data_IF_864927000477
#
_entry.id   IF_864927000477
#
_cell.length_a   1.000
_cell.length_b   1.000
_cell.length_c   1.000
_cell.angle_alpha   90.00
_cell.angle_beta   90.00
_cell.angle_gamma   90.00
#
_symmetry.space_group_name_H-M   'P 1'
#
loop_
_entity.id
_entity.type
_entity.pdbx_description
1 polymer ?
#
# COMPACT_ATOMS: atom_id res chain seq x y z
N UNK A 1 12.12 24.46 31.80
CA UNK A 1 11.54 23.45 32.99
C UNK A 1 9.99 23.20 32.02
N UNK A 2 9.96 21.95 32.51
CA UNK A 2 8.60 22.11 31.95
C UNK A 2 7.78 21.86 33.07
N UNK A 3 6.00 22.85 32.69
CA UNK A 3 5.06 22.92 33.76
C UNK A 3 4.48 22.00 34.08
N UNK A 4 4.12 22.09 35.33
CA UNK A 4 3.08 20.97 35.66
C UNK A 4 1.84 20.64 34.37
N UNK A 5 1.12 21.76 33.86
CA UNK A 5 0.40 21.51 33.03
C UNK A 5 0.35 20.78 32.08
N UNK A 6 1.71 21.08 31.41
CA UNK A 6 2.07 20.59 30.34
C UNK A 6 2.21 18.94 30.61
N UNK A 7 2.63 18.68 31.69
CA UNK A 7 2.98 17.01 32.17
C UNK A 7 1.36 16.51 32.14
N UNK A 8 1.01 16.91 32.59
CA UNK A 8 -0.58 16.72 32.50
C UNK A 8 -1.46 16.64 31.42
N UNK A 9 -1.11 17.72 30.77
CA UNK A 9 -1.74 17.30 29.00
C UNK A 9 -0.90 16.40 28.51
N UNK A 10 0.29 16.09 29.07
CA UNK A 10 1.23 14.78 27.83
C UNK A 10 0.60 13.44 28.30
N UNK A 11 -0.03 13.23 29.61
CA UNK A 11 0.37 12.49 30.01
C UNK A 11 -1.38 11.77 29.89
N UNK A 12 -2.34 13.13 29.60
CA UNK A 12 -3.76 12.66 28.99
C UNK A 12 -3.61 12.48 27.78
N UNK A 13 -2.89 12.62 26.59
CA UNK A 13 -2.89 13.12 25.31
C UNK A 13 -1.65 11.91 24.99
N UNK A 14 -0.95 10.93 25.54
CA UNK A 14 0.29 10.21 25.17
C UNK A 14 0.79 10.37 23.78
N UNK A 15 -1.21 9.35 22.89
CA UNK A 15 -0.55 9.49 21.40
C UNK A 15 -0.27 10.42 20.54
N UNK A 16 -0.98 11.83 20.78
CA UNK A 16 -0.57 12.96 20.40
C UNK A 16 0.33 13.28 20.95
N UNK A 17 1.37 12.96 21.81
CA UNK A 17 2.58 13.42 22.37
C UNK A 17 3.82 12.58 21.32
N UNK A 18 3.51 11.21 21.19
CA UNK A 18 3.97 10.72 20.43
C UNK A 18 4.51 11.02 18.88
N UNK A 19 3.61 11.75 18.53
CA UNK A 19 3.07 11.90 17.00
C UNK A 19 3.93 13.66 16.74
N UNK A 20 3.95 14.43 17.88
CA UNK A 20 4.53 15.16 17.81
C UNK A 20 5.95 14.75 18.24
N UNK A 21 6.08 14.12 19.42
CA UNK A 21 7.65 13.77 19.39
C UNK A 21 8.30 13.40 18.12
N UNK A 22 7.53 12.16 17.22
CA UNK A 22 8.65 11.45 16.07
C UNK A 22 8.15 12.56 15.14
N UNK A 23 7.76 13.98 15.11
CA UNK A 23 7.33 14.73 13.93
C UNK A 23 8.78 15.64 14.45
N UNK A 24 9.37 16.56 15.52
CA UNK A 24 10.15 16.65 15.88
C UNK A 24 11.85 16.02 16.13
N UNK A 25 11.44 14.66 16.26
CA UNK A 25 12.81 13.64 16.15
C UNK A 25 13.61 13.52 14.55
N UNK A 26 12.69 13.32 13.25
CA UNK A 26 12.85 13.20 12.01
C UNK A 26 13.04 14.50 10.99
N UNK A 27 12.28 15.62 11.97
CA UNK A 27 12.55 16.83 11.21
C UNK A 27 14.18 17.51 11.95
N UNK A 28 14.65 17.80 12.90
CA UNK A 28 15.19 18.74 13.82
C UNK A 28 16.51 17.37 14.18
N UNK A 29 16.82 16.03 14.39
CA UNK A 29 17.64 15.31 14.86
C UNK A 29 18.19 14.71 13.62
N UNK A 30 19.53 15.06 13.37
CA UNK A 30 20.19 14.68 11.91
C UNK A 30 20.44 13.11 12.75
N UNK A 31 20.32 12.48 13.85
CA UNK A 31 21.22 11.17 14.27
C UNK A 31 19.83 9.98 14.21
N UNK A 32 18.53 10.93 13.83
CA UNK A 32 17.28 9.95 13.38
C UNK A 32 17.70 9.57 12.32
N UNK A 33 17.03 8.20 12.02
CA UNK A 33 17.58 7.44 10.85
C UNK A 33 16.33 7.76 9.69
N UNK A 34 15.13 8.24 10.24
CA UNK A 34 14.43 9.38 9.29
C UNK A 34 14.73 10.48 8.72
N UNK A 35 15.90 10.66 9.49
CA UNK A 35 16.00 12.52 9.42
C UNK A 35 16.63 13.05 7.67
N UNK A 36 17.13 12.27 7.05
CA UNK A 36 17.64 11.82 6.06
C UNK A 36 16.70 12.02 4.51
N UNK A 37 15.03 12.08 5.18
CA UNK A 37 14.01 11.95 4.66
C UNK A 37 12.92 12.95 5.21
N UNK A 38 12.99 13.61 5.60
CA UNK A 38 12.37 15.07 6.56
C UNK A 38 13.52 16.31 6.56
N UNK A 39 14.34 16.34 7.78
CA UNK A 39 15.28 17.90 8.16
C UNK A 39 16.22 17.60 6.96
N UNK A 40 17.00 16.93 6.49
CA UNK A 40 18.05 16.91 5.31
C UNK A 40 17.45 17.01 4.33
N UNK A 41 16.06 17.78 4.11
CA UNK A 41 15.11 18.07 2.67
C UNK A 41 15.12 19.34 2.88
N UNK A 42 15.08 19.73 3.72
CA UNK A 42 14.63 20.90 4.30
C UNK A 42 13.21 21.31 4.96
N UNK A 43 12.88 20.04 5.36
CA UNK A 43 10.97 20.23 5.47
C UNK A 43 11.40 20.36 7.43
N UNK A 44 10.42 21.13 7.43
CA UNK A 44 10.45 21.65 9.26
C UNK A 44 9.21 21.90 9.82
N UNK A 45 9.31 22.05 11.10
CA UNK A 45 7.95 22.29 12.00
C UNK A 45 7.81 23.44 12.47
N UNK A 46 6.52 23.77 11.77
CA UNK A 46 5.63 25.78 12.12
C UNK A 46 6.23 25.84 13.20
N UNK A 47 6.63 27.59 13.54
CA UNK A 47 7.11 28.09 15.21
C UNK A 47 5.59 27.47 16.43
N UNK A 48 4.60 27.77 15.82
CA UNK A 48 3.50 27.20 16.60
C UNK A 48 3.50 25.83 17.27
N UNK A 49 4.01 24.92 16.27
CA UNK A 49 4.12 23.08 17.08
C UNK A 49 5.11 22.88 17.54
N UNK A 50 6.32 24.10 17.83
CA UNK A 50 7.49 24.21 18.70
C UNK A 50 7.38 23.70 19.88
N UNK A 51 6.14 24.26 20.40
CA UNK A 51 5.68 23.34 21.62
C UNK A 51 4.58 22.45 21.67
N UNK A 52 4.34 21.56 22.06
CA UNK A 52 3.46 20.83 22.18
C UNK A 52 1.88 21.07 22.21
N UNK A 53 1.42 21.98 23.78
CA UNK A 53 0.22 22.66 23.83
C UNK A 53 -0.32 22.80 22.39
N UNK A 54 0.25 23.83 21.76
CA UNK A 54 -0.35 24.19 20.05
C UNK A 54 -0.54 23.42 19.45
N UNK A 55 0.22 22.29 19.70
CA UNK A 55 0.10 21.03 18.84
C UNK A 55 -1.41 20.41 19.35
N UNK A 56 -1.17 20.23 20.37
CA UNK A 56 -2.40 19.01 20.51
C UNK A 56 -4.01 19.73 20.51
N UNK A 57 -4.07 21.06 20.76
CA UNK A 57 -5.13 21.57 20.94
C UNK A 57 -5.53 21.09 19.35
N UNK A 58 -4.67 22.17 18.51
CA UNK A 58 -4.70 21.59 16.78
C UNK A 58 -5.24 20.02 16.28
N UNK A 59 -4.31 19.02 17.39
CA UNK A 59 -4.83 17.39 17.15
C UNK A 59 -5.98 17.36 17.75
N UNK A 60 -6.55 17.78 18.48
CA UNK A 60 -8.17 17.78 19.01
C UNK A 60 -9.41 18.47 18.22
N UNK A 61 -8.63 19.44 17.45
CA UNK A 61 -10.01 20.45 16.98
C UNK A 61 -9.92 20.07 15.55
N UNK A 62 -8.92 19.05 14.97
CA UNK A 62 -8.57 18.46 13.55
C UNK A 62 -9.40 17.30 13.40
N UNK A 63 -9.81 16.98 14.24
CA UNK A 63 -10.70 15.42 14.00
C UNK A 63 -9.35 14.14 14.29
N UNK A 64 -8.50 14.44 15.33
CA UNK A 64 -7.71 13.02 15.99
C UNK A 64 -8.39 12.21 16.76
N UNK A 65 -8.48 10.99 16.64
CA UNK A 65 -8.85 9.68 16.82
C UNK A 65 -7.75 8.67 16.84
N UNK A 66 -7.79 8.09 18.06
CA UNK A 66 -7.11 6.88 18.22
C UNK A 66 -6.90 5.88 17.13
N UNK A 67 -5.13 5.62 16.69
CA UNK A 67 -4.99 4.84 15.71
C UNK A 67 -4.81 5.59 14.07
N UNK A 68 -4.98 6.94 13.75
CA UNK A 68 -4.74 7.79 13.19
C UNK A 68 -3.33 8.06 12.91
N UNK A 69 -2.62 7.99 11.94
CA UNK A 69 -1.50 8.86 11.68
C UNK A 69 -1.09 10.33 11.09
N UNK A 70 -0.27 11.05 11.64
CA UNK A 70 0.03 12.19 11.02
C UNK A 70 0.66 12.77 9.49
N UNK A 71 -0.18 12.64 8.68
CA UNK A 71 0.22 13.07 7.53
C UNK A 71 -0.03 14.33 6.83
N UNK A 72 0.96 14.41 6.28
CA UNK A 72 1.28 15.49 5.12
C UNK A 72 0.85 15.70 4.06
N UNK A 73 -0.26 16.41 3.56
CA UNK A 73 -0.94 16.42 2.48
C UNK A 73 -0.25 16.71 1.23
N UNK A 74 0.81 17.39 1.42
CA UNK A 74 2.08 18.02 0.49
C UNK A 74 3.49 17.33 1.26
N UNK A 75 4.03 16.14 0.91
CA UNK A 75 5.36 15.47 1.11
C UNK A 75 6.34 16.44 1.04
N UNK A 76 6.27 17.89 -0.02
CA UNK A 76 7.48 18.21 0.03
C UNK A 76 7.49 19.54 0.66
N UNK A 77 6.33 19.85 1.65
CA UNK A 77 5.69 20.86 2.30
C UNK A 77 6.17 20.53 3.75
N UNK A 78 5.95 21.39 4.90
CA UNK A 78 6.16 21.41 6.17
C UNK A 78 5.22 21.17 7.09
N UNK A 79 5.70 20.74 8.30
CA UNK A 79 4.31 20.39 9.32
C UNK A 79 3.85 21.78 9.66
N UNK A 80 2.49 21.94 9.21
CA UNK A 80 2.04 23.09 9.87
C UNK A 80 0.27 22.27 10.22
N UNK A 81 -0.67 23.75 10.47
CA UNK A 81 -1.87 22.89 9.93
C UNK A 81 -2.54 22.84 8.41
N UNK A 82 -2.48 23.72 7.89
CA UNK A 82 -2.88 23.96 6.73
C UNK A 82 -2.21 22.41 5.49
N UNK A 83 -0.87 22.08 6.12
CA UNK A 83 -0.39 21.37 5.26
C UNK A 83 -0.46 19.40 5.72
N UNK A 84 -1.21 19.40 7.21
CA UNK A 84 -1.23 18.26 7.67
C UNK A 84 -2.58 17.75 8.33
N UNK A 85 -2.79 16.54 8.25
CA UNK A 85 -4.04 15.95 8.43
C UNK A 85 -3.89 14.56 9.01
N UNK A 86 -4.59 13.96 9.93
CA UNK A 86 -4.68 12.81 10.61
C UNK A 86 -5.62 11.86 9.51
N UNK A 87 -4.83 10.91 9.12
CA UNK A 87 -4.94 9.97 8.11
C UNK A 87 -5.00 8.65 8.96
N UNK A 88 -5.52 7.57 8.19
CA UNK A 88 -5.10 6.21 7.86
C UNK A 88 -4.25 5.78 7.82
N UNK A 89 -3.41 4.73 8.10
CA UNK A 89 -1.87 4.14 8.13
C UNK A 89 -2.29 3.48 6.30
N UNK A 90 -3.08 3.07 5.75
CA UNK A 90 -3.35 3.18 4.04
C UNK A 90 -3.54 4.63 3.55
N UNK A 91 -3.48 5.51 3.80
CA UNK A 91 -3.45 6.97 2.91
C UNK A 91 -2.71 7.36 3.23
N UNK A 92 -1.78 7.13 4.50
CA UNK A 92 -0.05 7.61 4.35
C UNK A 92 0.17 6.97 3.89
N UNK A 93 0.25 5.27 3.34
CA UNK A 93 1.34 4.77 2.40
C UNK A 93 1.04 4.92 0.98
N UNK A 94 -0.52 5.60 0.91
CA UNK A 94 -0.95 5.79 -0.13
C UNK A 94 -0.17 7.13 -0.82
N UNK A 95 -0.22 8.45 0.29
CA UNK A 95 0.02 10.00 -0.07
C UNK A 95 1.58 9.53 0.20
N UNK A 96 2.93 8.59 -0.17
CA UNK A 96 4.06 8.64 -0.06
C UNK A 96 4.59 9.03 -1.20
N UNK A 97 5.60 9.95 -1.30
CA UNK A 97 6.15 10.21 -2.45
C UNK A 97 6.34 9.11 -3.50
N UNK A 98 7.25 8.13 -3.20
CA UNK A 98 7.38 6.90 -4.15
C UNK A 98 6.19 6.22 -4.47
N UNK A 99 4.91 6.90 -4.37
CA UNK A 99 4.05 6.09 -4.74
C UNK A 99 3.84 6.47 -6.07
N UNK A 100 3.44 5.71 -6.91
CA UNK A 100 2.99 5.95 -8.19
C UNK A 100 1.50 6.19 -8.39
N UNK A 101 0.73 7.16 -9.11
CA UNK A 101 -0.80 7.47 -9.52
C UNK A 101 -1.11 7.22 -10.61
N UNK A 102 -1.64 6.33 -11.23
CA UNK A 102 -2.16 6.25 -12.65
C UNK A 102 -3.25 7.07 -12.76
N UNK A 103 -3.77 7.56 -13.71
CA UNK A 103 -4.89 8.31 -14.29
C UNK A 103 -5.45 7.75 -15.15
N UNK A 104 -6.78 7.09 -15.22
CA UNK A 104 -7.81 6.35 -16.09
C UNK A 104 -8.93 7.12 -16.27
N UNK A 105 -9.75 7.32 -17.47
CA UNK A 105 -11.17 7.91 -17.14
C UNK A 105 -11.28 9.04 -16.42
N UNK A 106 -10.40 10.13 -16.09
CA UNK A 106 -10.58 11.05 -15.13
C UNK A 106 -10.42 10.88 -13.57
N UNK A 107 -9.92 9.35 -13.33
CA UNK A 107 -10.22 8.81 -11.91
C UNK A 107 -8.76 8.66 -11.78
N UNK A 108 -8.10 9.02 -10.67
CA UNK A 108 -6.24 8.97 -10.54
C UNK A 108 -6.28 8.37 -8.56
N UNK A 109 -5.91 7.30 -9.15
CA UNK A 109 -5.76 6.48 -7.98
C UNK A 109 -4.08 5.74 -8.10
N UNK A 110 -3.38 5.14 -6.49
CA UNK A 110 -2.44 4.57 -6.44
C UNK A 110 -2.30 3.33 -7.33
N UNK A 111 -1.05 2.87 -7.62
CA UNK A 111 -1.15 1.46 -8.57
C UNK A 111 -2.05 0.12 -7.91
N UNK A 112 -1.42 0.08 -6.58
CA UNK A 112 -2.21 -0.88 -5.49
C UNK A 112 -3.56 -0.74 -5.00
N UNK A 113 -4.62 0.65 -5.83
CA UNK A 113 -5.90 0.90 -5.72
C UNK A 113 -6.44 0.42 -6.84
N UNK A 114 -5.68 0.67 -8.30
CA UNK A 114 -6.26 0.17 -9.54
C UNK A 114 -5.91 -1.20 -9.85
N UNK A 115 -4.81 -2.00 -9.13
CA UNK A 115 -4.92 -3.39 -9.06
C UNK A 115 -6.22 -3.85 -8.13
N UNK A 116 -6.54 -3.69 -7.17
CA UNK A 116 -7.45 -4.02 -6.25
C UNK A 116 -8.89 -3.77 -7.07
N UNK A 117 -8.90 -2.62 -7.89
CA UNK A 117 -10.23 -2.50 -8.60
C UNK A 117 -9.98 -3.00 -9.77
N UNK A 118 -9.36 -3.31 -10.33
CA UNK A 118 -9.28 -4.53 -11.92
C UNK A 118 -8.88 -6.01 -11.93
N UNK A 119 -8.52 -6.16 -10.69
CA UNK A 119 -7.94 -7.70 -10.59
C UNK A 119 -6.85 -7.75 -11.24
N UNK A 120 -5.86 -6.61 -11.30
CA UNK A 120 -4.71 -7.11 -11.73
C UNK A 120 -3.87 -7.21 -11.04
N UNK A 121 -3.14 -8.22 -10.84
CA UNK A 121 -1.84 -8.65 -9.95
C UNK A 121 -1.12 -7.82 -9.38
N UNK A 122 -1.28 -7.72 -8.01
CA UNK A 122 -0.44 -6.81 -7.41
C UNK A 122 1.17 -6.52 -7.59
N UNK A 123 1.55 -5.19 -7.47
CA UNK A 123 2.60 -4.84 -8.27
C UNK A 123 2.95 -4.71 -9.73
N UNK A 124 1.87 -5.68 -10.60
CA UNK A 124 2.20 -5.21 -11.97
C UNK A 124 2.22 -4.00 -12.72
N UNK A 125 1.36 -3.25 -12.05
CA UNK A 125 1.26 -1.95 -12.46
C UNK A 125 2.78 -0.81 -12.10
N UNK A 126 3.05 -1.12 -10.64
CA UNK A 126 4.37 -0.55 -10.28
C UNK A 126 5.73 -1.05 -11.82
N UNK A 127 5.18 -2.41 -11.73
CA UNK A 127 6.58 -2.82 -12.73
C UNK A 127 6.54 -2.18 -14.16
N UNK A 128 5.17 -2.14 -14.52
CA UNK A 128 5.21 -2.34 -15.98
C UNK A 128 5.11 -0.48 -16.55
N UNK A 129 4.69 0.33 -15.05
CA UNK A 129 5.53 1.70 -15.11
C UNK A 129 6.78 1.81 -15.15
N UNK A 130 7.50 1.68 -14.46
CA UNK A 130 9.16 1.32 -14.50
C UNK A 130 9.62 0.90 -15.77
N UNK A 131 9.14 -0.06 -16.03
CA UNK A 131 9.75 -1.20 -17.52
C UNK A 131 8.90 -0.69 -18.84
N UNK A 132 7.53 0.15 -18.91
CA UNK A 132 7.52 -0.06 -20.07
C UNK A 132 6.57 1.48 -20.12
N UNK A 133 6.67 2.23 -19.25
CA UNK A 133 5.99 3.45 -19.33
C UNK A 133 4.92 3.52 -19.09
N UNK A 134 3.87 4.79 -18.06
CA UNK A 134 3.00 4.82 -17.58
C UNK A 134 1.77 4.87 -18.36
N UNK A 135 1.81 5.62 -19.77
CA UNK A 135 0.78 5.17 -20.53
C UNK A 135 0.51 3.65 -20.78
N UNK A 136 1.29 2.69 -20.98
CA UNK A 136 1.40 1.27 -20.86
C UNK A 136 0.60 0.96 -19.61
N UNK A 137 0.81 1.09 -18.66
CA UNK A 137 0.23 0.99 -16.80
C UNK A 137 -1.44 1.47 -17.37
N UNK A 138 -1.83 2.82 -17.76
CA UNK A 138 -2.64 3.15 -17.87
C UNK A 138 -3.62 2.12 -19.11
N UNK A 139 -3.13 2.27 -19.97
CA UNK A 139 -3.88 1.51 -21.39
C UNK A 139 -4.57 -0.03 -20.53
N UNK A 140 -3.46 -0.84 -19.84
CA UNK A 140 -3.83 -2.18 -19.12
C UNK A 140 -4.99 -1.85 -18.29
N UNK A 141 -5.31 -0.72 -17.60
CA UNK A 141 -6.24 -0.47 -16.57
C UNK A 141 -7.50 -0.19 -17.15
N UNK A 142 -7.03 0.48 -18.79
CA UNK A 142 -8.67 0.24 -19.61
C UNK A 142 -9.50 -0.58 -19.57
N UNK A 143 -8.16 -1.57 -20.54
CA UNK A 143 -8.24 -3.32 -21.13
C UNK A 143 -9.46 -3.61 -19.71
N UNK A 144 -8.81 -3.66 -18.48
CA UNK A 144 -9.61 -4.33 -17.45
C UNK A 144 -10.60 -4.03 -17.04
N UNK A 145 -10.77 -2.59 -17.25
CA UNK A 145 -12.30 -1.89 -17.24
C UNK A 145 -13.07 -2.40 -17.82
N UNK A 146 -12.65 -2.79 -19.45
CA UNK A 146 -14.01 -3.03 -20.22
C UNK A 146 -14.39 -4.41 -20.32
N UNK A 147 -13.36 -5.48 -19.89
CA UNK A 147 -13.88 -6.84 -19.84
C UNK A 147 -14.03 -7.59 -18.75
N UNK A 148 -13.77 -7.06 -17.72
CA UNK A 148 -13.72 -7.77 -16.68
C UNK A 148 -12.23 -8.72 -16.46
N UNK A 149 -11.53 -8.17 -17.13
CA UNK A 149 -10.04 -8.32 -17.39
C UNK A 149 -9.38 -9.38 -16.42
N UNK A 150 -9.40 -10.61 -16.77
CA UNK A 150 -8.28 -11.61 -16.30
C UNK A 150 -7.18 -11.64 -17.22
N UNK A 151 -5.48 -11.29 -16.78
CA UNK A 151 -4.89 -10.87 -17.57
C UNK A 151 -4.29 -12.69 -18.29
N UNK A 152 -4.52 -12.43 -19.76
CA UNK A 152 -4.03 -13.52 -19.99
C UNK A 152 -2.38 -13.93 -19.72
N UNK A 153 -1.91 -13.05 -19.79
CA UNK A 153 -0.09 -13.11 -19.40
C UNK A 153 0.42 -13.22 -18.20
N UNK A 154 -0.28 -12.23 -16.86
CA UNK A 154 0.39 -12.66 -16.24
C UNK A 154 0.08 -14.03 -14.96
N UNK A 155 -1.30 -14.47 -15.11
CA UNK A 155 -1.57 -15.35 -14.48
C UNK A 155 -0.52 -16.62 -14.65
N UNK A 156 0.91 -17.12 -15.42
CA UNK A 156 0.52 -18.07 -16.00
C UNK A 156 2.60 -18.13 -15.96
N UNK A 157 3.15 -17.25 -15.94
CA UNK A 157 5.09 -18.15 -15.47
C UNK A 157 4.81 -19.14 -14.20
N UNK A 158 3.76 -19.14 -13.43
CA UNK A 158 3.79 -19.69 -11.91
C UNK A 158 2.53 -20.10 -11.58
N UNK A 159 1.17 -20.15 -12.43
CA UNK A 159 0.19 -20.55 -12.01
C UNK A 159 -0.74 -21.32 -13.35
N UNK A 160 -0.47 -22.26 -14.07
CA UNK A 160 -1.04 -22.81 -15.13
C UNK A 160 -2.16 -23.34 -14.50
N UNK A 161 -3.53 -23.12 -14.97
CA UNK A 161 -4.93 -23.63 -14.88
C UNK A 161 -4.73 -25.25 -14.76
N UNK A 162 -5.18 -26.08 -13.76
CA UNK A 162 -4.94 -27.80 -14.55
C UNK A 162 -6.49 -28.07 -14.19
N UNK A 163 -6.49 -29.12 -15.00
CA UNK A 163 -8.13 -29.91 -14.54
C UNK A 163 -7.80 -31.37 -13.94
N UNK A 164 -8.50 -31.83 -13.27
CA UNK A 164 -8.61 -32.70 -12.65
C UNK A 164 -9.35 -33.82 -13.64
N UNK A 165 -8.65 -34.35 -13.99
CA UNK A 165 -9.09 -35.63 -15.57
C UNK A 165 -10.33 -36.54 -14.78
N UNK A 166 -10.48 -36.86 -13.57
CA UNK A 166 -11.53 -37.58 -12.81
C UNK A 166 -12.50 -37.15 -12.65
N UNK A 167 -12.53 -35.74 -12.43
CA UNK A 167 -14.13 -34.97 -11.99
C UNK A 167 -13.75 -34.28 -13.13
N UNK A 168 -13.32 -33.86 -13.88
CA UNK A 168 -13.52 -32.37 -14.93
C UNK A 168 -13.62 -31.26 -14.36
N UNK A 169 -13.16 -31.08 -13.22
CA UNK A 169 -12.90 -29.97 -12.06
C UNK A 169 -12.05 -29.08 -12.34
N UNK A 170 -11.92 -27.77 -12.93
CA UNK A 170 -11.07 -27.07 -13.11
C UNK A 170 -10.53 -26.03 -11.89
N UNK A 171 -9.39 -26.02 -11.64
CA UNK A 171 -8.43 -25.02 -11.11
C UNK A 171 -7.45 -23.71 -11.20
N UNK A 172 -7.69 -22.75 -11.07
CA UNK A 172 -6.57 -21.88 -11.42
C UNK A 172 -5.49 -22.14 -11.26
N UNK A 173 -4.47 -23.14 -10.63
CA UNK A 173 -3.28 -23.28 -10.24
C UNK A 173 -3.20 -24.40 -9.71
N UNK A 174 -2.36 -25.11 -9.42
CA UNK A 174 -1.72 -25.83 -8.57
C UNK A 174 -2.11 -25.93 -7.05
N UNK A 175 -1.78 -24.78 -6.52
CA UNK A 175 -1.50 -23.85 -5.02
C UNK A 175 -3.39 -23.63 -4.82
N UNK A 176 -3.99 -23.61 -5.61
CA UNK A 176 -5.33 -23.61 -5.58
C UNK A 176 -6.25 -25.03 -5.30
N UNK A 177 -5.87 -26.09 -6.46
CA UNK A 177 -6.27 -26.92 -6.21
C UNK A 177 -5.82 -28.17 -5.03
N UNK A 178 -4.55 -27.78 -4.63
CA UNK A 178 -3.93 -28.25 -3.47
C UNK A 178 -4.79 -27.79 -2.03
N UNK A 179 -5.09 -26.23 -1.87
CA UNK A 179 -6.12 -25.96 -0.76
C UNK A 179 -7.70 -26.72 -1.06
N UNK A 180 -7.82 -26.48 -2.11
CA UNK A 180 -9.37 -27.15 -2.53
C UNK A 180 -9.83 -28.96 -1.92
N UNK A 181 -8.65 -29.31 -2.63
CA UNK A 181 -8.66 -31.11 -2.38
C UNK A 181 -7.61 -31.35 -1.31
N UNK A 182 -7.23 -30.47 -0.30
CA UNK A 182 -6.30 -31.12 0.44
C UNK A 182 -5.30 -32.03 -0.23
N UNK A 183 -4.79 -32.03 -0.92
CA UNK A 183 -3.45 -32.82 -1.58
C UNK A 183 -2.45 -31.71 -1.75
N UNK A 184 -1.16 -32.65 -1.27
CA UNK A 184 0.02 -31.66 -1.49
C UNK A 184 0.54 -31.08 -2.40
N UNK A 185 1.21 -29.71 -2.44
CA UNK A 185 1.33 -29.61 -4.00
C UNK A 185 2.64 -30.32 -4.59
N UNK A 186 3.20 -31.13 -3.87
CA UNK A 186 4.38 -31.63 -4.62
C UNK A 186 3.85 -32.71 -5.38
N UNK A 187 2.66 -33.37 -4.49
CA UNK A 187 1.97 -34.70 -5.40
C UNK A 187 1.27 -34.18 -6.62
N UNK A 188 0.36 -32.84 -6.68
CA UNK A 188 -0.44 -32.52 -7.58
C UNK A 188 0.82 -32.17 -9.04
N UNK A 189 2.33 -31.26 -8.49
CA UNK A 189 2.91 -31.19 -9.48
C UNK A 189 3.62 -32.55 -9.87
N UNK A 190 3.63 -33.06 -9.04
CA UNK A 190 4.62 -34.45 -9.56
C UNK A 190 3.60 -35.11 -10.96
N UNK A 191 2.08 -35.18 -10.34
CA UNK A 191 1.12 -35.94 -11.08
C UNK A 191 1.05 -35.31 -12.86
N UNK A 192 1.11 -33.67 -12.53
CA UNK A 192 0.88 -32.93 -13.88
C UNK A 192 2.59 -33.86 -14.73
N UNK A 193 3.74 -33.30 -14.01
CA UNK A 193 5.23 -33.43 -14.59
C UNK A 193 5.10 -35.16 -15.62
N UNK A 194 4.55 -36.05 -14.81
CA UNK A 194 4.44 -37.55 -14.97
C UNK A 194 3.86 -37.63 -16.47
N UNK A 195 2.59 -36.60 -16.42
CA UNK A 195 1.74 -37.08 -17.57
C UNK A 195 0.88 -38.65 -17.28
N UNK A 196 1.34 -38.92 -15.98
CA UNK A 196 0.17 -40.29 -15.17
C UNK A 196 -0.60 -40.27 -14.52
N UNK A 197 -0.86 -39.01 -13.93
CA UNK A 197 -1.37 -38.61 -12.80
C UNK A 197 -3.18 -37.91 -12.93
N UNK A 198 -3.61 -37.81 -11.85
CA UNK A 198 -4.96 -36.92 -12.24
C UNK A 198 -4.99 -35.96 -12.71
N UNK A 199 -4.35 -35.36 -12.98
CA UNK A 199 -4.12 -33.78 -12.98
C UNK A 199 -3.58 -33.35 -14.34
N UNK A 200 -4.11 -32.48 -15.43
CA UNK A 200 -4.19 -32.04 -16.60
C UNK A 200 -3.45 -30.70 -17.10
N UNK A 201 -2.60 -30.00 -17.60
CA UNK A 201 -2.57 -28.74 -17.75
C UNK A 201 -3.75 -28.43 -18.60
N UNK A 202 -4.47 -27.14 -18.32
CA UNK A 202 -5.41 -27.07 -19.14
C UNK A 202 -4.90 -25.80 -20.20
N UNK A 203 -4.99 -26.17 -21.26
CA UNK A 203 -4.79 -26.06 -23.09
C UNK A 203 -5.39 -24.72 -23.37
N UNK A 204 -5.48 -23.57 -22.63
CA UNK A 204 -6.83 -22.61 -23.30
C UNK A 204 -6.67 -22.33 -24.60
N UNK A 205 -7.29 -22.57 -25.28
CA UNK A 205 -7.36 -22.30 -26.88
C UNK A 205 -8.27 -20.87 -27.02
#
# INVERSE_FOLDING_TARGET
>A
METMREKTLRQANKEIYWAWKSMKQRTQNPKCSAYKNYGARGIQVCNKWQKFEPFCEWALSSGWVKGLDLDRIDNNGNYCPENCRWATRQDNVNNRRITIVLTVNGKSFPCAEWEKKTGIPRGSLKVWTETKGKEYAENRIKEALKDGYIPKNYAYSHCKPIKDIKTGEKYNSIRSASRTLKISYSKIARDLNSGKGHFSYEILN
#
